data_IF_265449686102
#
_entry.id   IF_265449686102
#
_cell.length_a   1.000
_cell.length_b   1.000
_cell.length_c   1.000
_cell.angle_alpha   90.00
_cell.angle_beta   90.00
_cell.angle_gamma   90.00
#
_symmetry.space_group_name_H-M   'P 1'
#
loop_
_entity.id
_entity.type
_entity.pdbx_description
1 polymer ?
#
# COMPACT_ATOMS: atom_id res chain seq x y z
N UNK A 1 -18.35 -0.02 -8.41
CA UNK A 1 -17.23 -0.61 -7.09
C UNK A 1 -15.92 -0.23 -7.99
N UNK A 2 -14.69 0.93 -7.04
CA UNK A 2 -13.37 0.90 -7.82
C UNK A 2 -12.84 0.04 -7.37
N UNK A 3 -11.91 -0.46 -8.08
CA UNK A 3 -11.15 -1.42 -7.68
C UNK A 3 -9.83 -1.20 -7.23
N UNK A 4 -9.06 -1.94 -6.39
CA UNK A 4 -7.71 -1.54 -6.15
C UNK A 4 -6.79 -1.80 -7.01
N UNK A 5 -5.95 -0.25 -7.10
CA UNK A 5 -5.21 -0.44 -8.11
C UNK A 5 -3.67 -1.25 -7.82
N UNK A 6 -2.97 -1.57 -8.43
CA UNK A 6 -1.81 -2.54 -8.54
C UNK A 6 -0.92 -1.53 -7.61
N UNK A 7 -0.61 -0.55 -7.72
CA UNK A 7 0.13 0.32 -6.61
C UNK A 7 -0.62 0.48 -5.36
N UNK A 8 -1.61 0.79 -5.08
CA UNK A 8 -2.06 0.49 -3.92
C UNK A 8 -1.74 -0.96 -3.15
N UNK A 9 -2.11 -1.97 -3.71
CA UNK A 9 -1.34 -3.14 -3.18
C UNK A 9 -0.20 -2.78 -2.87
N UNK A 10 0.81 -2.36 -3.73
CA UNK A 10 2.00 -2.70 -3.42
C UNK A 10 2.61 -2.05 -2.13
N UNK A 11 2.01 -0.60 -2.21
CA UNK A 11 1.91 0.30 -0.71
C UNK A 11 0.89 -0.15 0.28
N UNK A 12 0.32 -1.52 0.08
CA UNK A 12 -0.49 -1.56 1.65
C UNK A 12 0.29 -3.27 1.95
N UNK A 13 1.08 -3.82 1.42
CA UNK A 13 1.86 -4.65 2.06
C UNK A 13 3.06 -3.85 2.40
N UNK A 14 4.12 -3.00 1.17
CA UNK A 14 4.76 -1.99 2.20
C UNK A 14 4.57 -1.55 3.39
N UNK A 15 3.72 -0.87 3.62
CA UNK A 15 3.01 -0.07 4.95
C UNK A 15 2.76 -1.21 5.27
N UNK A 16 2.66 -2.55 5.19
CA UNK A 16 2.51 -3.84 6.66
C UNK A 16 3.62 -4.60 7.31
N UNK A 17 4.88 -4.03 5.95
CA UNK A 17 6.07 -4.74 6.50
C UNK A 17 7.16 -3.88 7.19
N UNK A 18 6.63 -2.18 7.03
CA UNK A 18 7.24 -1.44 7.30
C UNK A 18 6.69 -0.65 8.47
N UNK A 19 6.34 -0.91 9.76
CA UNK A 19 5.57 -0.39 10.73
C UNK A 19 5.97 1.50 10.74
N UNK A 20 6.79 1.74 10.32
CA UNK A 20 6.99 3.30 10.14
C UNK A 20 6.69 3.95 8.76
N UNK A 21 6.11 3.34 8.11
CA UNK A 21 5.32 3.75 7.22
C UNK A 21 3.38 3.61 7.32
N UNK A 22 2.69 4.23 6.64
CA UNK A 22 1.78 4.86 7.04
C UNK A 22 1.00 5.40 5.59
N UNK A 23 -0.41 3.87 5.36
CA UNK A 23 -0.60 4.69 3.94
C UNK A 23 -2.14 5.47 4.27
N UNK A 24 -2.21 6.55 3.63
CA UNK A 24 -3.26 7.33 3.75
C UNK A 24 -4.02 8.13 2.65
N UNK A 25 -4.83 8.39 2.62
CA UNK A 25 -5.36 10.31 1.51
C UNK A 25 -4.94 11.29 2.14
N UNK A 26 -4.65 11.49 1.04
CA UNK A 26 -3.79 13.15 0.92
C UNK A 26 -3.80 13.96 0.06
N UNK A 27 -3.59 15.52 1.02
CA UNK A 27 -4.13 16.70 -0.59
C UNK A 27 -3.16 17.15 -0.80
N UNK A 28 -2.19 17.08 -1.29
CA UNK A 28 -1.02 17.34 -1.59
C UNK A 28 -0.48 19.05 -2.43
N UNK A 29 0.27 19.46 -2.52
CA UNK A 29 0.18 21.12 -3.33
C UNK A 29 -0.18 20.94 -4.70
N UNK A 30 -0.89 21.75 -5.32
CA UNK A 30 -1.28 21.98 -6.20
C UNK A 30 -2.79 20.84 -6.50
N UNK A 31 -3.01 20.70 -5.69
CA UNK A 31 -3.91 19.51 -5.86
C UNK A 31 -5.68 20.02 -5.78
N UNK A 32 -5.59 21.22 -5.45
CA UNK A 32 -7.08 22.28 -4.97
C UNK A 32 -7.88 21.53 -3.86
N UNK A 33 -7.28 20.75 -2.92
CA UNK A 33 -8.32 20.26 -2.14
C UNK A 33 -8.79 18.68 -2.69
N UNK A 34 -8.16 18.09 -3.57
CA UNK A 34 -8.58 16.66 -3.76
C UNK A 34 -7.60 15.98 -3.76
N UNK A 35 -8.40 14.81 -2.92
CA UNK A 35 -7.44 13.84 -1.74
C UNK A 35 -6.43 12.87 -3.44
N UNK A 36 -5.31 11.87 -2.48
CA UNK A 36 -5.01 11.08 -3.49
C UNK A 36 -4.25 9.80 -2.44
N UNK A 37 -4.11 8.80 -2.80
CA UNK A 37 -3.41 7.80 -2.26
C UNK A 37 -1.94 8.36 -2.18
N UNK A 38 -1.42 8.08 -0.89
CA UNK A 38 -0.24 8.19 -0.25
C UNK A 38 0.54 7.77 1.17
N UNK A 39 1.37 7.58 1.16
CA UNK A 39 2.35 7.08 2.01
C UNK A 39 3.31 8.01 2.80
N UNK A 40 3.17 7.61 4.11
CA UNK A 40 4.44 8.87 5.00
C UNK A 40 5.46 7.65 5.62
N UNK A 41 6.60 7.97 5.47
CA UNK A 41 7.47 7.45 5.56
C UNK A 41 8.45 8.01 6.47
N UNK A 42 8.60 7.65 7.97
CA UNK A 42 9.28 8.24 9.01
C UNK A 42 10.88 8.24 8.81
N UNK A 43 11.36 7.49 8.21
CA UNK A 43 12.84 7.62 8.73
C UNK A 43 13.77 8.05 7.47
N UNK A 44 12.92 8.67 5.95
CA UNK A 44 13.26 9.25 5.17
C UNK A 44 14.04 8.31 4.03
N UNK A 45 13.73 7.10 4.37
CA UNK A 45 14.02 5.67 3.34
C UNK A 45 13.09 5.78 1.72
N UNK A 46 13.33 6.98 1.36
CA UNK A 46 12.56 6.76 -0.10
C UNK A 46 13.45 5.77 -1.09
N UNK A 47 14.65 5.47 -1.05
CA UNK A 47 15.16 4.31 -1.43
C UNK A 47 14.37 2.64 -1.50
N UNK A 48 14.44 2.61 -0.44
CA UNK A 48 13.65 1.39 0.02
C UNK A 48 11.72 0.97 -0.41
N UNK A 49 11.19 2.55 -0.58
CA UNK A 49 9.89 2.07 -1.00
C UNK A 49 9.83 2.01 -2.72
N UNK A 50 11.20 2.51 -3.48
CA UNK A 50 11.65 2.73 -4.61
C UNK A 50 11.64 1.41 -5.29
N UNK A 51 12.46 0.92 -4.37
CA UNK A 51 13.23 -0.99 -4.40
C UNK A 51 11.56 -1.92 -4.05
N UNK A 52 10.84 -1.59 -3.35
CA UNK A 52 10.02 -2.16 -3.28
C UNK A 52 8.60 -2.54 -4.68
N UNK A 53 8.95 -1.17 -5.24
CA UNK A 53 7.51 -0.86 -6.21
C UNK A 53 8.74 -1.62 -7.12
N UNK A 54 10.24 -1.39 -7.38
CA UNK A 54 10.95 -2.14 -8.71
C UNK A 54 10.64 -3.99 -8.01
N UNK A 55 11.01 -4.23 -7.15
CA UNK A 55 11.11 -6.08 -6.47
C UNK A 55 9.61 -6.06 -7.23
N UNK A 56 8.84 -5.51 -6.88
CA UNK A 56 7.08 -6.08 -6.98
C UNK A 56 7.02 -6.40 -8.73
N UNK A 57 7.42 -4.46 -9.25
CA UNK A 57 7.26 -4.92 -10.50
C UNK A 57 8.00 -6.20 -11.72
N UNK A 58 9.30 -6.45 -11.10
CA UNK A 58 10.17 -7.82 -11.55
C UNK A 58 9.55 -9.12 -11.20
N UNK A 59 9.36 -9.07 -10.27
CA UNK A 59 8.16 -10.16 -9.36
C UNK A 59 7.25 -10.60 -10.42
N UNK A 60 6.20 -9.79 -10.80
CA UNK A 60 5.51 -10.00 -11.38
C UNK A 60 5.16 -10.01 -12.65
N UNK A 61 6.26 -9.38 -13.10
CA UNK A 61 6.38 -9.17 -14.49
C UNK A 61 5.98 -9.83 -15.79
N UNK A 62 5.24 -11.49 -15.28
CA UNK A 62 5.29 -12.40 -16.06
C UNK A 62 3.74 -12.90 -15.84
N UNK A 63 3.19 -12.63 -14.45
CA UNK A 63 2.08 -12.95 -14.14
C UNK A 63 0.69 -12.15 -14.05
N UNK A 64 0.97 -10.60 -13.68
CA UNK A 64 0.24 -9.59 -14.20
C UNK A 64 0.17 -9.13 -15.52
N UNK A 65 -1.18 -8.76 -15.60
CA UNK A 65 -1.82 -8.42 -17.14
C UNK A 65 -0.40 -6.84 -17.26
N UNK A 66 -0.38 -6.93 -18.24
CA UNK A 66 0.86 -5.74 -18.78
C UNK A 66 -0.41 -4.38 -19.02
N UNK A 67 -1.36 -4.41 -19.21
CA UNK A 67 -2.21 -3.43 -18.44
C UNK A 67 -2.06 -2.72 -17.30
N UNK A 68 -2.10 -3.42 -16.00
CA UNK A 68 -2.38 -2.80 -14.60
C UNK A 68 -0.81 -2.57 -14.37
N UNK A 69 0.70 -3.46 -15.16
CA UNK A 69 1.91 -2.98 -15.24
C UNK A 69 1.93 -1.39 -15.58
N UNK A 70 1.27 -1.09 -17.16
CA UNK A 70 1.48 0.08 -17.56
C UNK A 70 0.82 1.25 -16.85
N UNK A 71 -0.25 1.02 -15.86
CA UNK A 71 -0.80 1.88 -15.22
C UNK A 71 -0.07 2.16 -13.90
N UNK A 72 0.49 1.04 -13.43
CA UNK A 72 1.60 1.22 -12.26
C UNK A 72 2.53 2.09 -12.88
N UNK A 73 3.33 1.94 -13.83
CA UNK A 73 3.83 3.02 -14.67
C UNK A 73 3.96 4.33 -14.32
N UNK A 74 2.57 4.88 -15.15
CA UNK A 74 1.83 5.67 -15.15
C UNK A 74 1.86 6.15 -13.74
N UNK A 75 0.72 5.79 -13.08
CA UNK A 75 1.11 6.16 -11.22
C UNK A 75 2.05 6.68 -10.78
N UNK A 76 3.54 5.41 -10.76
CA UNK A 76 4.74 6.09 -10.32
C UNK A 76 5.38 6.82 -10.97
N UNK A 77 5.32 7.57 -12.36
CA UNK A 77 5.93 8.14 -12.93
C UNK A 77 5.02 9.75 -12.51
N UNK A 78 3.63 9.53 -12.00
CA UNK A 78 3.33 11.03 -11.33
C UNK A 78 3.64 11.67 -9.92
N UNK A 79 4.34 10.26 -9.04
CA UNK A 79 5.18 10.18 -7.77
C UNK A 79 5.35 11.75 -7.67
N UNK A 80 5.33 12.35 -6.47
CA UNK A 80 5.09 13.63 -5.65
C UNK A 80 5.87 13.06 -4.16
N UNK A 81 6.99 13.81 -3.79
CA UNK A 81 7.08 13.69 -2.58
C UNK A 81 7.48 15.30 -2.51
N UNK A 82 7.15 15.52 -0.29
CA UNK A 82 6.90 17.00 0.49
C UNK A 82 7.90 16.27 1.48
N UNK A 83 8.55 17.20 2.80
CA UNK A 83 8.94 17.20 3.71
C UNK A 83 8.08 17.61 4.58
N UNK A 84 7.92 16.48 5.59
CA UNK A 84 6.95 16.49 7.03
C UNK A 84 7.78 16.78 8.27
N UNK A 85 8.95 17.55 7.91
CA UNK A 85 9.87 17.65 9.22
C UNK A 85 10.81 16.98 9.78
N UNK A 86 9.60 15.82 10.15
CA UNK A 86 10.36 14.30 10.44
C UNK A 86 10.02 13.08 9.83
N UNK A 87 10.01 13.11 8.37
CA UNK A 87 9.54 12.39 7.81
C UNK A 87 9.22 13.38 6.38
N UNK A 88 8.54 12.10 5.57
CA UNK A 88 8.32 12.69 3.78
C UNK A 88 7.03 11.82 3.85
N UNK A 89 6.13 12.49 3.15
CA UNK A 89 5.21 12.01 2.50
C UNK A 89 5.16 11.86 0.88
N UNK A 90 5.02 10.39 0.49
CA UNK A 90 4.94 10.20 -1.04
C UNK A 90 3.57 10.21 -1.62
N UNK A 91 2.71 10.66 -2.42
CA UNK A 91 2.07 11.07 -3.06
C UNK A 91 1.94 10.54 -4.55
N UNK A 92 0.31 10.41 -4.83
CA UNK A 92 0.12 9.74 -6.41
C UNK A 92 -1.11 10.35 -7.08
N UNK A 93 -0.83 11.63 -7.21
CA UNK A 93 -1.60 12.53 -8.09
C UNK A 93 -3.13 12.12 -8.76
N UNK A 94 -4.06 11.57 -8.97
CA UNK A 94 -4.85 11.09 -9.86
C UNK A 94 -5.12 9.38 -9.01
N UNK A 95 -4.59 9.24 -8.07
CA UNK A 95 -4.76 7.64 -7.72
C UNK A 95 -5.73 8.16 -6.48
N UNK A 96 -6.56 7.83 -6.52
CA UNK A 96 -7.43 7.40 -5.08
C UNK A 96 -7.42 6.29 -3.78
N UNK A 97 -7.36 6.90 -2.74
CA UNK A 97 -7.18 5.42 -1.73
C UNK A 97 -8.39 4.89 -1.75
N UNK A 98 -8.56 3.66 -2.27
CA UNK A 98 -9.78 2.57 -2.07
C UNK A 98 -9.49 2.01 -0.61
N UNK A 99 -10.92 2.23 0.00
CA UNK A 99 -10.89 1.67 1.46
C UNK A 99 -11.09 0.08 0.83
N UNK A 100 -10.70 -0.82 1.61
CA UNK A 100 -10.99 -2.14 1.28
C UNK A 100 -12.23 -2.38 1.20
N UNK A 101 -12.88 -3.49 0.61
CA UNK A 101 -14.23 -3.42 1.01
C UNK A 101 -14.60 -4.70 1.90
N UNK A 102 -15.09 -4.05 2.87
CA UNK A 102 -15.60 -4.62 3.76
C UNK A 102 -16.43 -6.02 3.57
N UNK A 103 -15.55 -6.82 3.98
CA UNK A 103 -16.41 -8.17 4.08
C UNK A 103 -17.11 -8.10 5.03
N UNK A 104 -18.60 -8.01 4.65
CA UNK A 104 -19.96 -7.87 5.48
C UNK A 104 -19.36 -9.28 6.67
N UNK A 105 -18.95 -8.70 8.07
CA UNK A 105 -19.22 -9.49 9.11
C UNK A 105 -20.48 -9.89 9.01
N UNK A 106 -21.00 -10.89 8.48
CA UNK A 106 -22.47 -11.77 8.92
C UNK A 106 -22.18 -13.09 8.33
N UNK A 107 -21.39 -13.59 8.81
CA UNK A 107 -21.03 -15.16 9.22
C UNK A 107 -20.56 -15.33 10.51
N UNK A 108 -21.41 -16.24 10.93
CA UNK A 108 -21.25 -16.69 12.41
C UNK A 108 -20.04 -17.57 12.73
N UNK A 109 -19.36 -17.00 14.09
CA UNK A 109 -18.27 -17.65 14.14
C UNK A 109 -18.51 -19.32 14.82
N UNK A 110 -18.29 -20.35 14.10
CA UNK A 110 -18.40 -21.73 14.42
C UNK A 110 -16.64 -21.92 14.93
N UNK A 111 -17.07 -21.74 16.19
CA UNK A 111 -15.41 -22.13 17.51
C UNK A 111 -15.41 -23.48 16.68
N UNK A 112 -14.25 -23.50 16.22
CA UNK A 112 -13.47 -25.12 16.05
C UNK A 112 -12.24 -25.22 17.17
N UNK A 113 -13.02 -25.89 18.28
CA UNK A 113 -11.99 -26.29 19.72
C UNK A 113 -10.46 -27.44 19.03
N UNK A 114 -10.18 -26.76 19.00
CA UNK A 114 -8.68 -27.40 18.47
C UNK A 114 -8.15 -27.72 19.84
N UNK A 115 -8.37 -28.52 20.28
CA UNK A 115 -7.59 -29.41 21.52
C UNK A 115 -6.09 -30.02 20.87
N UNK A 116 -5.31 -29.62 20.71
CA UNK A 116 -3.87 -30.70 21.10
C UNK A 116 -2.74 -29.68 21.10
N UNK A 117 -2.15 -29.95 22.95
CA UNK A 117 -1.17 -29.11 23.99
C UNK A 117 0.48 -29.57 22.57
N UNK A 118 1.52 -28.37 22.78
CA UNK A 118 2.40 -28.63 23.19
C UNK A 118 3.23 -28.17 24.42
N UNK A 119 3.87 -28.99 25.32
CA UNK A 119 4.81 -28.35 25.83
C UNK A 119 5.66 -28.33 25.43
N UNK A 120 6.58 -26.99 26.41
CA UNK A 120 7.77 -26.94 25.82
C UNK A 120 8.38 -27.03 27.63
N UNK A 121 9.56 -27.72 27.46
CA UNK A 121 10.12 -27.74 28.72
C UNK A 121 11.69 -27.97 28.36
N UNK A 122 12.37 -26.94 28.91
CA UNK A 122 13.93 -27.09 29.09
C UNK A 122 14.52 -25.90 28.05
#
# INVERSE_FOLDING_TARGET
>A
MSQISLLQEILTIFAQDHPTAELRSYSGRGMNGKQCLAVVIRSWDLGLLVGELIAYAVAEAEHVDPRRLNELYKQVKSLQADSMGHGMVVYFPGVELVAPAAHNADEPESVVEVSRGFRLHG
#
